data_IF_881467618065
#
_entry.id   IF_881467618065
#
_cell.length_a   1.000
_cell.length_b   1.000
_cell.length_c   1.000
_cell.angle_alpha   90.00
_cell.angle_beta   90.00
_cell.angle_gamma   90.00
#
_symmetry.space_group_name_H-M   'P 1'
#
loop_
_entity.id
_entity.type
_entity.pdbx_description
1 polymer ?
#
# COMPACT_ATOMS: atom_id res chain seq x y z
N UNK A 1 9.28 25.36 -13.37
CA UNK A 1 10.20 25.93 -12.55
C UNK A 1 10.45 27.31 -12.85
N UNK A 2 10.62 27.68 -13.81
CA UNK A 2 11.25 29.23 -14.24
C UNK A 2 10.29 29.97 -13.52
N UNK A 3 8.87 29.71 -14.45
CA UNK A 3 7.60 30.37 -14.41
C UNK A 3 7.33 31.22 -12.81
N UNK A 4 7.43 29.88 -12.12
CA UNK A 4 7.48 30.12 -10.41
C UNK A 4 8.34 31.13 -10.05
N UNK A 5 9.53 31.18 -10.17
CA UNK A 5 10.90 31.91 -10.17
C UNK A 5 10.52 33.37 -10.88
N UNK A 6 10.05 33.54 -11.72
CA UNK A 6 9.85 34.75 -12.20
C UNK A 6 8.08 35.29 -11.86
N UNK A 7 7.86 34.69 -11.28
CA UNK A 7 6.45 34.98 -10.36
C UNK A 7 6.95 35.68 -9.14
N UNK A 8 8.01 35.36 -8.63
CA UNK A 8 8.45 35.86 -7.20
C UNK A 8 8.50 34.87 -6.21
N UNK A 9 7.86 33.38 -6.69
CA UNK A 9 8.17 32.20 -6.16
C UNK A 9 9.08 31.33 -5.88
N UNK A 10 9.82 31.52 -4.70
CA UNK A 10 11.42 31.10 -5.29
C UNK A 10 11.47 30.13 -4.09
N UNK A 11 10.74 29.69 -2.97
CA UNK A 11 10.93 28.34 -1.80
C UNK A 11 9.81 27.99 -1.73
N UNK A 12 9.47 26.49 -1.22
CA UNK A 12 8.66 25.62 -1.44
C UNK A 12 7.45 26.48 -0.38
N UNK A 13 7.81 27.26 1.08
CA UNK A 13 7.08 27.68 1.64
C UNK A 13 6.30 28.46 0.86
N UNK A 14 6.92 29.35 0.43
CA UNK A 14 6.04 30.33 -0.52
C UNK A 14 4.77 29.46 -1.76
N UNK A 15 5.61 28.94 -2.37
CA UNK A 15 4.80 27.66 -2.73
C UNK A 15 3.56 27.46 -2.00
N UNK A 16 3.95 26.97 -1.08
CA UNK A 16 2.50 25.60 -0.39
C UNK A 16 1.51 27.02 0.22
N UNK A 17 1.98 28.10 0.13
CA UNK A 17 0.99 28.90 0.68
C UNK A 17 0.07 29.79 -0.23
N UNK A 18 0.05 29.06 -1.57
CA UNK A 18 -0.60 29.74 -2.86
C UNK A 18 -1.88 28.95 -2.54
N UNK A 19 -3.22 29.89 -2.97
CA UNK A 19 -4.11 28.77 -2.98
C UNK A 19 -4.20 27.69 -4.11
N UNK A 20 -4.55 26.43 -3.78
CA UNK A 20 -4.68 25.36 -4.56
C UNK A 20 -6.06 25.20 -5.40
N UNK A 21 -7.13 25.89 -5.13
CA UNK A 21 -8.35 25.76 -5.87
C UNK A 21 -8.76 26.59 -6.60
N UNK A 22 -8.00 27.71 -6.64
CA UNK A 22 -7.76 28.89 -7.34
C UNK A 22 -6.72 28.83 -8.54
N UNK A 23 -6.04 27.82 -8.20
CA UNK A 23 -5.02 27.17 -9.23
C UNK A 23 -6.09 26.09 -10.25
N UNK A 24 -6.51 25.44 -9.64
CA UNK A 24 -7.02 24.51 -10.03
C UNK A 24 -8.43 24.95 -10.85
N UNK A 25 -8.96 25.97 -10.77
CA UNK A 25 -10.29 26.54 -10.85
C UNK A 25 -9.94 27.18 -12.36
N UNK A 26 -8.70 28.32 -12.03
CA UNK A 26 -7.50 28.73 -13.48
C UNK A 26 -7.44 27.84 -14.51
N UNK A 27 -6.69 26.66 -14.69
CA UNK A 27 -6.27 25.98 -15.56
C UNK A 27 -7.65 24.93 -15.81
N UNK A 28 -8.72 25.32 -14.99
CA UNK A 28 -10.24 24.53 -15.61
C UNK A 28 -11.02 25.38 -16.19
N UNK A 29 -10.25 26.89 -16.85
CA UNK A 29 -10.94 28.03 -16.96
C UNK A 29 -12.20 28.47 -16.64
N UNK A 30 -12.11 28.46 -15.23
CA UNK A 30 -13.37 28.82 -14.13
C UNK A 30 -13.18 29.96 -13.47
N UNK A 31 -11.65 30.97 -13.83
CA UNK A 31 -11.55 31.98 -12.93
C UNK A 31 -11.33 33.44 -13.72
N UNK A 32 -11.82 34.25 -14.07
CA UNK A 32 -11.35 35.62 -15.00
C UNK A 32 -10.95 35.86 -13.74
N UNK A 33 -9.95 35.77 -12.87
CA UNK A 33 -9.16 36.95 -12.23
C UNK A 33 -7.33 36.67 -12.52
N UNK A 34 -7.01 38.03 -12.86
CA UNK A 34 -5.73 38.11 -13.30
C UNK A 34 -4.80 38.22 -12.02
N UNK A 35 -4.88 37.63 -11.09
CA UNK A 35 -4.23 37.42 -9.70
C UNK A 35 -2.84 36.77 -10.42
N UNK A 36 -1.96 36.84 -9.45
CA UNK A 36 -0.50 35.59 -9.36
C UNK A 36 -1.16 34.05 -9.56
N UNK A 37 -2.20 33.80 -8.86
CA UNK A 37 -2.46 32.19 -8.48
C UNK A 37 -3.02 32.10 -9.51
N UNK A 38 -4.09 32.84 -10.15
CA UNK A 38 -4.45 32.53 -11.29
C UNK A 38 -4.18 32.27 -12.54
N UNK A 39 -2.98 33.15 -12.83
CA UNK A 39 -1.84 33.54 -13.67
C UNK A 39 -1.17 32.35 -14.26
N UNK A 40 -0.53 31.70 -12.79
CA UNK A 40 0.52 30.74 -12.57
C UNK A 40 -0.84 29.24 -13.02
N UNK A 41 -1.67 29.06 -12.43
CA UNK A 41 -2.69 27.97 -12.60
C UNK A 41 -3.19 27.50 -13.95
N UNK A 42 -2.81 28.71 -14.75
CA UNK A 42 -2.86 28.71 -16.41
C UNK A 42 -1.88 28.33 -17.31
N UNK A 43 -0.72 28.62 -16.61
CA UNK A 43 0.89 28.36 -17.53
C UNK A 43 1.30 27.18 -16.73
N UNK A 44 1.62 26.70 -15.31
CA UNK A 44 1.97 25.68 -14.76
C UNK A 44 1.08 24.75 -14.44
N UNK A 45 1.47 23.48 -15.16
CA UNK A 45 0.78 21.77 -14.99
C UNK A 45 0.80 21.63 -14.20
N UNK A 46 -0.33 20.99 -13.44
CA UNK A 46 -0.68 20.38 -11.69
C UNK A 46 -0.34 21.56 -10.77
N UNK A 47 -0.05 22.72 -10.87
CA UNK A 47 0.16 23.74 -9.83
C UNK A 47 -0.91 23.57 -8.53
N UNK A 48 -2.46 23.31 -8.59
CA UNK A 48 -2.27 22.69 -7.68
C UNK A 48 -2.08 21.41 -7.15
N UNK A 49 -1.76 20.35 -7.61
CA UNK A 49 -0.57 19.50 -6.53
C UNK A 49 0.44 19.84 -6.53
N UNK A 50 1.63 20.85 -7.19
CA UNK A 50 2.44 21.24 -6.69
C UNK A 50 2.35 22.28 -5.21
N UNK A 51 0.74 22.83 -4.84
CA UNK A 51 1.07 23.69 -3.87
C UNK A 51 0.62 22.60 -2.51
N UNK A 52 0.17 21.28 -3.15
CA UNK A 52 0.12 20.21 -1.81
C UNK A 52 1.04 19.44 -1.86
N UNK A 53 2.10 19.44 -2.19
CA UNK A 53 3.19 18.43 -2.32
C UNK A 53 3.82 19.44 -1.17
N UNK A 54 4.43 21.00 -1.85
CA UNK A 54 5.19 21.86 -1.09
C UNK A 54 4.27 22.02 0.54
N UNK A 55 3.33 21.64 0.57
CA UNK A 55 2.35 22.22 2.03
C UNK A 55 2.84 20.64 2.70
N UNK A 56 3.30 19.34 2.22
CA UNK A 56 3.47 18.11 2.67
C UNK A 56 5.01 18.12 3.22
N UNK A 57 5.80 19.09 2.57
CA UNK A 57 7.14 18.83 2.64
C UNK A 57 8.05 20.63 3.52
N UNK A 58 7.03 20.92 3.77
CA UNK A 58 7.24 22.51 4.39
C UNK A 58 6.93 21.56 6.03
N UNK A 59 5.83 21.05 6.16
CA UNK A 59 5.90 20.57 7.87
C UNK A 59 6.66 19.44 8.11
N UNK A 60 6.57 18.94 7.10
CA UNK A 60 7.43 17.38 8.16
C UNK A 60 6.43 16.44 7.93
N UNK A 61 5.63 16.49 7.84
CA UNK A 61 4.65 15.38 8.02
C UNK A 61 3.35 15.08 6.43
N UNK A 62 3.09 13.80 6.60
CA UNK A 62 1.84 13.88 5.89
C UNK A 62 0.44 14.50 5.94
N UNK A 63 -0.29 14.98 4.98
CA UNK A 63 -1.67 15.58 5.27
C UNK A 63 -3.07 14.46 4.65
N UNK A 64 -4.04 14.81 5.57
CA UNK A 64 -5.31 13.96 4.80
C UNK A 64 -5.83 15.16 4.20
N UNK A 65 -6.96 14.31 2.94
CA UNK A 65 -7.17 15.10 2.15
C UNK A 65 -8.37 14.81 2.25
N UNK A 66 -9.65 14.11 3.23
CA UNK A 66 -10.81 14.43 3.78
C UNK A 66 -10.71 14.91 5.23
N UNK A 67 -11.98 15.21 5.61
CA UNK A 67 -12.63 15.34 7.01
C UNK A 67 -11.88 13.99 7.66
N UNK A 68 -11.91 14.02 9.08
CA UNK A 68 -11.17 13.21 10.24
C UNK A 68 -12.54 12.05 10.15
N UNK A 69 -13.90 12.58 10.06
CA UNK A 69 -15.01 11.80 9.93
C UNK A 69 -15.03 10.58 8.77
N UNK A 70 -14.47 11.17 8.38
CA UNK A 70 -14.29 10.03 6.61
C UNK A 70 -13.20 9.43 6.46
N UNK A 71 -12.28 9.66 7.15
CA UNK A 71 -10.66 8.49 7.44
C UNK A 71 -11.01 7.52 7.91
N UNK A 72 -10.66 6.03 7.06
CA UNK A 72 -10.84 5.03 7.92
C UNK A 72 -10.73 3.87 6.47
N UNK A 73 -10.72 3.00 7.33
CA UNK A 73 -10.61 1.51 6.29
C UNK A 73 -11.51 0.78 6.73
N UNK A 74 -11.86 0.02 5.48
CA UNK A 74 -12.94 -1.30 6.21
C UNK A 74 -12.52 -2.93 7.06
N UNK A 75 -13.02 -2.85 8.56
CA UNK A 75 -12.63 -3.68 9.37
C UNK A 75 -13.44 -4.80 9.06
N UNK A 76 -12.75 -6.45 9.50
CA UNK A 76 -13.43 -7.24 9.88
C UNK A 76 -12.47 -8.12 11.08
N UNK A 77 -13.54 -9.08 11.99
CA UNK A 77 -13.67 -9.96 12.92
C UNK A 77 -12.35 -10.71 12.68
N UNK A 78 -11.71 -11.42 11.15
CA UNK A 78 -10.69 -11.58 11.31
C UNK A 78 -10.49 -10.94 9.94
N UNK A 79 -9.16 -10.51 9.94
CA UNK A 79 -8.24 -9.35 8.91
C UNK A 79 -6.70 -10.14 8.40
N UNK A 80 -6.52 -10.35 7.29
CA UNK A 80 -5.35 -11.15 6.47
C UNK A 80 -4.79 -10.15 5.50
N UNK A 81 -3.43 -9.74 6.49
CA UNK A 81 -2.54 -8.52 5.45
C UNK A 81 -1.83 -10.04 4.53
N UNK A 82 -1.76 -9.57 3.38
CA UNK A 82 -1.27 -10.39 2.21
C UNK A 82 -0.03 -9.83 1.47
N UNK A 83 0.94 -9.92 1.18
CA UNK A 83 2.09 -9.59 0.39
C UNK A 83 2.66 -10.33 -0.46
N UNK A 84 3.65 -10.64 -1.13
CA UNK A 84 4.25 -11.43 -2.26
C UNK A 84 5.09 -11.41 -2.71
N UNK A 85 6.27 -11.75 -2.69
CA UNK A 85 7.30 -12.08 -3.27
C UNK A 85 7.52 -12.61 -4.92
N UNK A 86 8.14 -11.78 -5.84
CA UNK A 86 8.32 -12.74 -7.19
C UNK A 86 10.12 -12.34 -7.61
N UNK A 87 10.36 -13.29 -8.24
CA UNK A 87 11.59 -13.24 -9.08
C UNK A 87 11.68 -13.58 -10.41
N UNK A 88 11.32 -12.40 -11.29
CA UNK A 88 11.56 -13.01 -12.84
C UNK A 88 9.56 -12.77 -13.02
N UNK A 89 9.07 -13.24 -13.53
CA UNK A 89 7.71 -13.41 -14.28
C UNK A 89 6.96 -14.88 -12.81
N UNK A 90 7.54 -15.09 -12.09
CA UNK A 90 6.65 -16.07 -10.90
C UNK A 90 6.89 -15.79 -9.66
N UNK A 91 5.87 -16.30 -8.56
CA UNK A 91 5.95 -15.33 -7.82
C UNK A 91 6.60 -17.07 -6.73
N UNK A 92 7.66 -16.71 -5.68
CA UNK A 92 8.70 -17.33 -4.59
C UNK A 92 7.37 -17.74 -3.55
N UNK A 93 7.15 -16.39 -3.01
CA UNK A 93 6.39 -16.31 -1.46
C UNK A 93 5.30 -15.65 -1.80
N UNK A 94 3.96 -16.09 -1.10
CA UNK A 94 3.04 -15.62 -0.37
C UNK A 94 2.91 -15.74 1.11
N UNK A 95 2.71 -14.19 1.81
CA UNK A 95 2.52 -13.99 3.04
C UNK A 95 1.72 -13.82 3.68
N UNK A 96 0.98 -13.93 4.64
CA UNK A 96 -0.40 -13.41 5.34
C UNK A 96 -0.24 -13.10 6.92
N UNK A 97 -0.20 -12.39 7.32
CA UNK A 97 -0.64 -11.46 8.96
C UNK A 97 -1.94 -11.49 8.99
N UNK A 98 -2.61 -12.40 9.75
CA UNK A 98 -3.92 -13.03 10.49
C UNK A 98 -3.93 -12.06 11.92
N UNK A 99 -4.73 -11.31 11.61
CA UNK A 99 -5.93 -10.31 12.94
C UNK A 99 -6.53 -11.04 13.41
N UNK A 100 -6.59 -11.04 14.63
CA UNK A 100 -8.22 -11.41 15.37
C UNK A 100 -9.25 -10.63 15.92
N UNK A 101 -9.82 -9.99 15.86
CA UNK A 101 -10.67 -9.14 16.63
C UNK A 101 -11.69 -9.94 17.49
N UNK A 102 -12.28 -10.86 17.01
CA UNK A 102 -13.33 -11.81 17.42
C UNK A 102 -12.85 -13.49 17.40
N UNK A 103 -12.62 -14.04 18.02
CA UNK A 103 -12.21 -15.55 18.04
C UNK A 103 -12.79 -16.67 17.51
N UNK A 104 -12.51 -16.87 16.37
CA UNK A 104 -12.98 -17.84 15.21
C UNK A 104 -12.33 -19.61 15.34
N UNK A 105 -13.02 -20.23 15.61
CA UNK A 105 -12.18 -21.42 15.48
C UNK A 105 -11.40 -22.23 14.63
N UNK A 106 -10.23 -22.51 14.51
CA UNK A 106 -9.51 -23.27 13.27
C UNK A 106 -8.82 -22.11 12.93
N UNK A 107 -9.05 -20.67 13.34
CA UNK A 107 -8.04 -19.56 12.79
C UNK A 107 -7.18 -19.01 13.57
N UNK A 108 -5.95 -18.97 13.53
CA UNK A 108 -4.69 -18.68 13.97
C UNK A 108 -4.25 -17.54 14.20
N UNK A 109 -4.34 -15.84 14.77
CA UNK A 109 -3.33 -14.86 14.67
C UNK A 109 -1.89 -15.69 14.63
N UNK A 110 -1.07 -14.48 13.63
CA UNK A 110 0.28 -14.16 13.09
C UNK A 110 0.71 -14.30 11.67
N UNK A 111 1.83 -14.41 11.16
CA UNK A 111 2.14 -14.55 10.11
C UNK A 111 2.42 -16.28 9.85
N UNK A 112 1.70 -16.40 8.77
CA UNK A 112 1.40 -17.67 7.92
C UNK A 112 2.64 -17.72 6.53
N UNK A 113 3.01 -17.89 6.00
CA UNK A 113 4.49 -18.15 4.73
C UNK A 113 3.57 -19.24 3.99
N UNK A 114 3.75 -18.94 2.45
CA UNK A 114 3.60 -20.35 1.46
C UNK A 114 5.05 -19.74 0.89
N UNK A 115 6.18 -20.57 0.67
CA UNK A 115 6.89 -20.47 0.40
C UNK A 115 7.65 -21.37 -0.91
N UNK A 116 8.67 -21.35 -1.93
CA UNK A 116 9.16 -22.42 -2.49
C UNK A 116 10.40 -21.75 -2.73
N UNK A 117 11.50 -22.77 -2.83
CA UNK A 117 12.81 -21.69 -3.20
C UNK A 117 13.54 -23.27 -4.05
N UNK A 118 12.68 -23.69 -4.40
CA UNK A 118 12.72 -25.31 -5.87
C UNK A 118 13.14 -24.29 -7.07
N UNK A 119 13.41 -25.23 -8.43
CA UNK A 119 13.20 -24.09 -9.70
C UNK A 119 11.91 -23.64 -9.93
N UNK A 120 11.97 -22.42 -9.62
CA UNK A 120 10.30 -21.44 -9.69
C UNK A 120 9.79 -21.89 -11.12
N UNK A 121 9.28 -22.94 -11.62
CA UNK A 121 8.66 -23.38 -13.10
C UNK A 121 7.10 -23.07 -12.68
N UNK A 122 6.37 -22.47 -13.58
CA UNK A 122 4.92 -22.45 -13.62
C UNK A 122 4.04 -23.30 -13.11
N UNK A 123 4.53 -24.67 -13.03
CA UNK A 123 4.21 -25.51 -12.19
C UNK A 123 4.18 -25.44 -10.94
N UNK A 124 5.36 -24.65 -10.27
CA UNK A 124 5.88 -25.03 -8.73
C UNK A 124 5.07 -23.67 -8.34
N UNK A 125 5.30 -22.42 -8.91
CA UNK A 125 4.20 -21.64 -8.86
C UNK A 125 2.59 -21.46 -8.72
N UNK A 126 2.35 -21.94 -9.38
CA UNK A 126 0.77 -22.54 -9.09
C UNK A 126 0.10 -23.43 -8.08
N UNK A 127 1.43 -24.63 -7.72
CA UNK A 127 1.10 -25.17 -6.75
C UNK A 127 1.26 -24.23 -5.72
N UNK A 128 2.35 -23.01 -5.48
CA UNK A 128 2.40 -22.54 -4.65
C UNK A 128 1.18 -21.85 -4.46
N UNK A 129 0.37 -21.04 -5.12
CA UNK A 129 -0.07 -20.74 -5.10
C UNK A 129 -1.80 -20.73 -4.93
N UNK A 130 -2.15 -22.46 -5.33
CA UNK A 130 -2.91 -23.19 -4.49
C UNK A 130 -3.08 -23.49 -3.07
N UNK A 131 -2.14 -23.91 -2.70
CA UNK A 131 -1.84 -24.06 -1.10
C UNK A 131 -2.35 -22.78 -0.20
N UNK A 132 -1.63 -21.73 -0.94
CA UNK A 132 -2.08 -20.32 -0.36
C UNK A 132 -3.39 -19.92 0.06
N UNK A 133 -4.04 -20.27 -1.46
CA UNK A 133 -5.33 -19.94 -1.80
C UNK A 133 -6.58 -21.12 -0.91
N UNK A 134 -6.12 -22.33 -0.84
CA UNK A 134 -6.88 -23.34 -0.11
C UNK A 134 -6.91 -23.10 1.46
N UNK A 135 -5.41 -22.53 1.86
CA UNK A 135 -5.76 -21.74 3.63
C UNK A 135 -6.46 -20.42 3.40
N UNK A 136 -6.27 -19.90 2.56
CA UNK A 136 -7.29 -18.51 2.71
C UNK A 136 -9.01 -18.96 2.38
N UNK A 137 -8.87 -19.45 1.66
CA UNK A 137 -10.85 -20.03 1.29
C UNK A 137 -11.09 -21.28 3.15
N UNK A 138 -10.02 -21.91 4.01
CA UNK A 138 -10.51 -21.93 4.91
C UNK A 138 -10.83 -21.39 6.17
N UNK A 139 -9.91 -19.97 6.44
CA UNK A 139 -9.71 -19.07 6.88
C UNK A 139 -11.40 -18.35 6.73
N UNK A 140 -11.57 -18.19 5.68
CA UNK A 140 -13.02 -17.43 5.05
C UNK A 140 -14.02 -18.66 5.27
N UNK A 141 -14.05 -19.89 5.52
CA UNK A 141 -15.66 -20.73 5.45
C UNK A 141 -15.68 -20.80 6.90
N UNK A 142 -14.42 -20.79 7.98
CA UNK A 142 -14.52 -20.62 9.45
C UNK A 142 -14.85 -19.16 10.07
N UNK A 143 -14.64 -18.04 9.19
CA UNK A 143 -15.12 -16.95 9.66
C UNK A 143 -16.53 -17.04 9.27
N UNK A 144 -16.77 -17.44 7.99
CA UNK A 144 -18.65 -17.59 7.67
C UNK A 144 -19.18 -18.97 8.86
N UNK A 145 -19.04 -19.84 9.73
CA UNK A 145 -19.52 -20.90 10.19
C UNK A 145 -19.44 -20.21 11.71
N UNK A 146 -18.53 -19.43 11.87
CA UNK A 146 -18.69 -18.79 12.82
C UNK A 146 -19.51 -17.77 13.31
N UNK A 147 -19.68 -17.06 11.81
CA UNK A 147 -20.35 -15.78 11.56
C UNK A 147 -19.89 -14.68 11.82
N UNK A 148 -18.69 -14.55 11.94
CA UNK A 148 -17.71 -13.81 11.72
C UNK A 148 -17.32 -13.23 10.65
N UNK A 149 -17.05 -11.80 10.31
CA UNK A 149 -16.82 -11.24 9.09
C UNK A 149 -15.47 -11.05 8.73
N UNK A 150 -15.21 -11.33 7.63
CA UNK A 150 -13.35 -11.65 6.94
C UNK A 150 -13.30 -10.27 5.98
N UNK A 151 -12.10 -10.27 6.39
CA UNK A 151 -10.74 -9.05 5.16
C UNK A 151 -9.68 -9.58 5.17
N UNK A 152 -9.61 -9.12 3.57
CA UNK A 152 -8.06 -9.62 3.39
C UNK A 152 -7.76 -8.58 2.61
N UNK A 153 -6.50 -7.57 2.84
CA UNK A 153 -5.81 -6.44 2.49
C UNK A 153 -4.40 -6.42 2.22
N UNK A 154 -4.19 -6.26 1.04
CA UNK A 154 -2.69 -5.49 0.12
C UNK A 154 -2.71 -4.51 0.11
N UNK A 155 -1.09 -4.20 0.14
CA UNK A 155 -0.67 -3.00 -0.13
C UNK A 155 -1.27 -2.58 -1.57
N UNK A 156 -1.08 -3.29 -2.91
CA UNK A 156 -1.10 -2.21 -4.46
C UNK A 156 -1.80 -3.81 -5.10
N UNK A 157 -2.82 -3.86 -5.00
CA UNK A 157 -3.80 -5.12 -5.77
C UNK A 157 -3.58 -5.70 -6.99
N UNK A 158 -3.21 -4.40 -7.75
CA UNK A 158 -2.40 -4.95 -9.19
C UNK A 158 -1.42 -5.76 -9.38
N UNK A 159 -0.24 -5.91 -8.53
CA UNK A 159 0.60 -6.53 -8.34
C UNK A 159 0.12 -8.17 -8.06
N UNK A 160 -0.39 -8.19 -6.70
CA UNK A 160 -0.82 -9.24 -6.06
C UNK A 160 -2.02 -10.08 -6.92
N UNK A 161 -2.94 -9.05 -7.71
CA UNK A 161 -3.74 -9.64 -9.13
C UNK A 161 -3.10 -10.48 -10.45
N UNK A 162 -2.51 -9.38 -10.61
CA UNK A 162 -1.54 -10.31 -11.66
C UNK A 162 -1.07 -11.53 -11.36
N UNK A 163 -0.44 -11.44 -10.31
CA UNK A 163 0.52 -12.96 -9.74
C UNK A 163 -0.48 -14.19 -9.54
N UNK A 164 -1.83 -13.83 -8.93
CA UNK A 164 -3.18 -14.88 -8.70
C UNK A 164 -3.51 -15.20 -10.27
N UNK A 165 -3.20 -14.10 -11.11
CA UNK A 165 -3.85 -14.40 -12.53
C UNK A 165 -3.56 -15.26 -12.87
N UNK A 166 -1.66 -15.00 -13.12
CA UNK A 166 -0.68 -15.61 -13.61
C UNK A 166 -0.98 -16.95 -12.89
N UNK A 167 -0.88 -17.43 -12.04
CA UNK A 167 -0.67 -18.44 -11.46
C UNK A 167 -1.95 -19.47 -11.82
N UNK A 168 -3.19 -19.11 -11.48
CA UNK A 168 -4.32 -19.85 -12.08
C UNK A 168 -4.04 -19.90 -13.73
N UNK A 169 -3.87 -19.02 -14.50
CA UNK A 169 -3.40 -19.60 -15.78
C UNK A 169 -2.38 -20.87 -16.19
N UNK A 170 -1.56 -20.90 -14.95
CA UNK A 170 -0.23 -21.63 -15.21
C UNK A 170 -0.91 -23.27 -14.25
N UNK A 171 -1.72 -23.10 -13.80
CA UNK A 171 -2.44 -24.57 -13.20
C UNK A 171 -2.63 -25.36 -14.78
N UNK A 172 -2.06 -26.69 -13.82
CA UNK A 172 -2.05 -27.52 -15.61
C UNK A 172 -3.60 -28.30 -15.09
N UNK A 173 -3.99 -28.46 -14.43
CA UNK A 173 -5.41 -29.28 -14.17
C UNK A 173 -6.35 -28.12 -14.52
N UNK A 174 -7.19 -28.51 -15.37
CA UNK A 174 -8.64 -27.75 -15.91
C UNK A 174 -9.38 -27.43 -14.56
N UNK A 175 -9.64 -28.69 -13.98
CA UNK A 175 -10.78 -28.42 -13.05
C UNK A 175 -10.13 -27.40 -11.87
N UNK A 176 -8.62 -27.77 -11.06
CA UNK A 176 -8.13 -27.07 -10.46
C UNK A 176 -8.34 -25.41 -10.71
N UNK A 177 -7.84 -25.14 -11.65
CA UNK A 177 -7.29 -23.96 -12.75
C UNK A 177 -9.23 -22.72 -12.66
N UNK A 178 -9.89 -23.68 -12.70
CA UNK A 178 -11.73 -23.31 -12.71
C UNK A 178 -11.89 -23.11 -11.40
N UNK A 179 -11.55 -23.81 -10.58
CA UNK A 179 -12.02 -23.78 -8.96
C UNK A 179 -11.13 -22.59 -8.10
N UNK A 180 -9.49 -22.22 -8.87
CA UNK A 180 -9.12 -21.45 -8.32
C UNK A 180 -9.34 -20.14 -9.53
N UNK A 181 -9.79 -19.74 -9.86
CA UNK A 181 -10.54 -18.49 -11.08
C UNK A 181 -11.80 -18.23 -9.77
N UNK A 182 -12.85 -19.21 -10.28
CA UNK A 182 -13.88 -18.71 -9.30
C UNK A 182 -13.82 -18.16 -7.76
N UNK A 183 -13.34 -18.37 -7.34
CA UNK A 183 -13.02 -18.25 -6.10
C UNK A 183 -12.24 -16.83 -5.60
N UNK A 184 -11.13 -16.23 -6.48
CA UNK A 184 -10.45 -15.79 -6.64
C UNK A 184 -11.65 -14.47 -7.49
N UNK A 185 -12.11 -14.77 -8.26
CA UNK A 185 -13.23 -13.69 -8.94
C UNK A 185 -14.29 -13.12 -7.73
N UNK A 186 -15.28 -14.60 -7.14
CA UNK A 186 -15.96 -14.60 -5.80
C UNK A 186 -15.59 -13.25 -4.67
N UNK A 187 -13.81 -13.46 -4.29
CA UNK A 187 -13.00 -12.71 -3.63
C UNK A 187 -13.25 -10.97 -4.26
N UNK A 188 -12.76 -10.74 -5.14
CA UNK A 188 -12.93 -9.59 -5.84
C UNK A 188 -14.25 -8.79 -5.72
N UNK A 189 -15.15 -9.82 -6.36
CA UNK A 189 -16.28 -9.32 -6.33
C UNK A 189 -17.33 -9.05 -5.32
N UNK A 190 -17.16 -9.54 -4.33
CA UNK A 190 -17.58 -9.79 -2.89
C UNK A 190 -18.12 -8.22 -2.53
N UNK A 191 -19.39 -8.48 -2.19
CA UNK A 191 -19.96 -6.91 -1.18
C UNK A 191 -20.07 -7.24 -0.02
N UNK A 192 -20.08 -6.29 0.98
CA UNK A 192 -18.95 -5.21 1.21
C UNK A 192 -17.48 -5.73 0.36
N UNK A 193 -16.69 -4.91 0.27
CA UNK A 193 -15.62 -5.87 -0.34
C UNK A 193 -15.06 -6.36 0.94
N UNK A 194 -14.18 -7.53 0.29
CA UNK A 194 -13.31 -8.06 1.64
C UNK A 194 -12.03 -8.20 0.44
N UNK A 195 -11.61 -7.71 -0.74
CA UNK A 195 -10.52 -7.76 -1.14
C UNK A 195 -10.49 -6.44 -1.12
N UNK A 196 -9.02 -5.69 -0.33
CA UNK A 196 -9.34 -4.39 -0.17
C UNK A 196 -7.52 -3.72 -0.36
N UNK A 197 -7.27 -3.28 -1.60
CA UNK A 197 -6.38 -2.21 -2.15
C UNK A 197 -6.36 -1.18 -0.91
N UNK A 198 -5.35 -1.12 -0.23
CA UNK A 198 -4.89 -0.50 1.01
C UNK A 198 -4.30 1.11 0.41
N UNK A 199 -3.26 0.63 -1.14
CA UNK A 199 -2.89 1.82 -1.65
C UNK A 199 -3.91 2.68 -2.40
N UNK A 200 -4.80 2.62 -2.73
CA UNK A 200 -6.41 2.98 -3.34
C UNK A 200 -7.24 4.07 -1.69
N UNK A 201 -7.32 2.90 -1.26
CA UNK A 201 -7.65 3.58 0.26
C UNK A 201 -7.05 4.44 0.88
N UNK A 202 -5.97 4.75 0.85
CA UNK A 202 -4.68 5.87 1.17
C UNK A 202 -4.60 6.61 0.09
N UNK A 203 -4.52 6.45 -1.27
CA UNK A 203 -4.32 7.51 -2.10
C UNK A 203 -5.28 8.67 -2.05
N UNK A 204 -6.92 7.88 -1.93
CA UNK A 204 -7.37 9.31 -1.38
C UNK A 204 -7.95 9.86 0.00
N UNK A 205 -7.25 9.17 0.60
CA UNK A 205 -7.53 10.38 1.96
C UNK A 205 -5.81 10.92 2.66
N UNK A 206 -4.99 10.85 2.04
CA UNK A 206 -3.85 10.77 2.33
C UNK A 206 -2.56 11.78 1.27
N UNK A 207 -2.66 12.98 1.50
CA UNK A 207 -1.60 13.73 0.68
C UNK A 207 0.02 13.50 1.16
N UNK A 208 0.64 13.43 0.09
CA UNK A 208 2.45 12.84 0.18
C UNK A 208 3.42 13.56 -0.68
N UNK A 209 4.18 14.02 -0.31
CA UNK A 209 5.02 14.90 -0.98
C UNK A 209 5.52 14.42 -2.35
N UNK A 210 5.33 13.05 -2.78
CA UNK A 210 6.25 12.62 -3.81
C UNK A 210 5.77 10.95 -3.63
N UNK A 211 5.80 10.27 -5.43
CA UNK A 211 4.78 9.06 -4.75
C UNK A 211 4.51 8.29 -3.91
N UNK A 212 3.20 7.81 -3.74
CA UNK A 212 2.70 6.99 -2.84
C UNK A 212 3.89 5.95 -2.83
N UNK A 213 3.91 5.09 -1.63
CA UNK A 213 4.71 3.68 -1.35
C UNK A 213 4.57 3.08 -0.23
N UNK A 214 4.64 2.20 0.31
CA UNK A 214 4.21 1.35 1.60
C UNK A 214 5.19 1.90 2.73
N UNK A 215 6.27 1.96 2.60
CA UNK A 215 7.23 2.19 3.02
C UNK A 215 7.25 4.08 3.26
N UNK A 216 6.77 4.43 2.70
CA UNK A 216 6.41 5.79 3.20
C UNK A 216 5.26 6.38 3.88
N UNK A 217 4.31 5.55 4.06
CA UNK A 217 3.34 5.25 4.52
C UNK A 217 3.02 4.90 6.02
N UNK A 218 3.56 3.63 5.92
CA UNK A 218 3.90 2.34 7.13
C UNK A 218 4.82 3.16 8.39
N UNK A 219 6.09 4.04 7.42
CA UNK A 219 7.01 4.70 8.31
C UNK A 219 6.23 6.34 9.08
N UNK A 220 5.09 6.37 8.11
CA UNK A 220 4.39 7.57 8.68
C UNK A 220 3.94 6.87 9.95
N UNK A 221 3.03 5.44 10.03
CA UNK A 221 2.12 5.35 10.77
C UNK A 221 2.93 4.57 12.07
N UNK A 222 4.44 5.04 12.33
CA UNK A 222 5.15 4.29 13.35
C UNK A 222 5.71 2.83 12.57
N UNK A 223 5.72 2.26 11.53
CA UNK A 223 6.14 1.07 11.36
C UNK A 223 7.77 1.00 11.35
N UNK A 224 8.29 0.39 11.47
CA UNK A 224 9.76 -0.05 11.28
C UNK A 224 10.15 -1.38 11.12
N UNK A 225 11.07 -1.47 9.61
CA UNK A 225 11.40 -3.01 9.05
C UNK A 225 12.07 -3.51 10.46
N UNK A 226 12.42 -4.88 10.20
CA UNK A 226 13.74 -5.52 10.89
C UNK A 226 15.01 -5.08 10.38
N UNK A 227 14.90 -5.14 8.31
CA UNK A 227 16.21 -5.14 8.15
C UNK A 227 16.54 -3.38 7.66
N UNK A 228 17.82 -3.21 7.97
CA UNK A 228 18.70 -1.56 8.14
C UNK A 228 17.84 -1.57 6.83
N UNK A 229 18.54 -1.98 4.94
CA UNK A 229 17.70 -1.21 3.89
C UNK A 229 16.77 -2.36 3.30
N UNK A 230 15.26 -2.49 3.94
CA UNK A 230 14.63 -3.29 3.00
C UNK A 230 14.59 -2.57 1.49
N UNK A 231 14.31 -2.89 0.83
CA UNK A 231 14.12 -3.11 -0.78
C UNK A 231 13.89 -4.47 -1.45
N UNK A 232 13.20 -4.11 -2.67
CA UNK A 232 12.71 -5.59 -3.62
C UNK A 232 13.87 -5.66 -4.91
N UNK A 233 14.56 -4.28 -4.94
CA UNK A 233 15.74 -5.10 -5.50
C UNK A 233 16.64 -5.56 -4.36
N UNK A 234 16.95 -5.45 -3.22
CA UNK A 234 17.86 -5.87 -2.17
C UNK A 234 17.60 -7.47 -2.07
N UNK A 235 15.66 -8.16 -2.06
CA UNK A 235 15.17 -9.07 -1.95
C UNK A 235 15.54 -9.87 -3.41
N UNK A 236 15.74 -9.35 -4.40
CA UNK A 236 16.58 -10.38 -5.82
C UNK A 236 17.86 -10.86 -5.66
N UNK A 237 18.65 -10.28 -5.02
CA UNK A 237 19.98 -10.71 -4.17
C UNK A 237 19.92 -11.86 -3.58
N UNK A 238 18.60 -11.20 -2.32
CA UNK A 238 18.58 -12.80 -1.54
C UNK A 238 18.10 -13.95 -2.01
N UNK A 239 17.14 -13.26 -2.62
CA UNK A 239 16.69 -14.53 -3.51
C UNK A 239 17.42 -15.40 -4.38
N UNK A 240 18.32 -15.03 -5.43
CA UNK A 240 19.82 -15.46 -6.12
C UNK A 240 20.59 -16.36 -5.30
N UNK A 241 20.92 -16.13 -3.34
CA UNK A 241 21.41 -16.49 -2.36
C UNK A 241 20.77 -17.56 -2.29
N UNK A 242 19.97 -17.60 -1.33
CA UNK A 242 18.76 -18.27 -1.34
C UNK A 242 18.31 -20.16 -2.28
N UNK A 243 18.14 -19.38 -3.47
CA UNK A 243 18.36 -20.96 -4.24
C UNK A 243 19.77 -21.70 -4.60
N UNK A 244 20.91 -20.74 -4.60
CA UNK A 244 22.27 -20.95 -4.71
C UNK A 244 22.62 -22.77 -3.56
N UNK A 245 23.89 -22.64 -4.15
CA UNK A 245 24.34 -24.02 -3.72
C UNK A 245 25.16 -23.91 -2.74
N UNK A 246 25.55 -23.08 -2.13
CA UNK A 246 26.07 -22.96 -0.75
C UNK A 246 24.77 -23.31 0.89
N UNK A 247 24.78 -24.09 1.17
CA UNK A 247 23.63 -24.65 1.99
C UNK A 247 23.15 -23.79 3.50
N UNK A 248 24.42 -23.06 3.80
CA UNK A 248 24.55 -22.32 5.11
C UNK A 248 24.00 -20.78 4.37
N UNK A 249 24.74 -20.52 3.49
CA UNK A 249 24.38 -19.43 2.95
C UNK A 249 22.64 -19.06 2.91
N UNK A 250 22.04 -20.25 1.92
CA UNK A 250 20.98 -20.15 1.47
C UNK A 250 20.06 -20.08 2.68
N UNK A 251 20.14 -21.17 3.75
CA UNK A 251 18.99 -20.67 4.80
C UNK A 251 19.21 -19.48 5.49
N UNK A 252 19.93 -18.97 5.54
CA UNK A 252 20.08 -17.87 6.10
C UNK A 252 19.50 -16.29 5.27
N UNK A 253 19.43 -16.45 3.80
CA UNK A 253 18.61 -15.43 3.29
C UNK A 253 16.99 -15.89 2.85
N UNK A 254 16.84 -17.44 2.76
CA UNK A 254 15.47 -18.05 3.31
C UNK A 254 15.16 -17.11 4.18
N UNK A 255 15.50 -17.27 5.14
CA UNK A 255 14.87 -16.69 6.70
C UNK A 255 14.66 -15.29 6.51
N UNK A 256 15.56 -14.58 5.98
CA UNK A 256 15.48 -13.00 5.65
C UNK A 256 14.76 -12.71 4.42
N UNK A 257 14.52 -13.45 3.49
CA UNK A 257 13.32 -12.91 2.65
C UNK A 257 11.44 -13.19 3.47
N UNK A 258 11.90 -14.58 4.20
CA UNK A 258 10.42 -14.52 4.91
C UNK A 258 10.11 -13.37 5.95
N UNK A 259 10.91 -12.92 6.67
CA UNK A 259 11.23 -11.91 7.57
C UNK A 259 11.04 -10.30 6.94
N UNK A 260 11.31 -10.07 5.68
CA UNK A 260 11.24 -9.23 5.05
C UNK A 260 9.85 -9.19 4.60
N UNK A 261 8.93 -10.66 4.03
CA UNK A 261 7.80 -10.48 3.62
C UNK A 261 6.82 -10.59 4.71
N UNK A 262 7.00 -11.08 6.12
CA UNK A 262 6.42 -11.00 7.24
C UNK A 262 6.64 -9.26 7.58
N UNK A 263 7.36 -8.61 7.48
CA UNK A 263 7.27 -6.68 7.64
C UNK A 263 6.75 -6.36 6.53
N UNK A 264 6.35 -6.71 5.42
CA UNK A 264 5.45 -6.11 4.45
C UNK A 264 3.83 -6.29 4.93
N UNK A 265 3.53 -7.31 5.37
CA UNK A 265 2.45 -8.08 5.37
C UNK A 265 2.09 -7.03 6.77
N UNK A 266 2.89 -7.43 8.09
CA UNK A 266 3.14 -6.39 9.05
C UNK A 266 2.96 -4.18 8.96
N UNK A 267 3.58 -3.97 8.10
CA UNK A 267 3.77 -2.96 7.29
C UNK A 267 2.25 -2.32 7.00
N UNK A 268 1.61 -3.51 6.46
CA UNK A 268 0.01 -3.26 5.54
C UNK A 268 -0.49 -3.28 6.87
N UNK A 269 -0.76 -3.71 7.45
CA UNK A 269 -1.33 -3.89 8.89
C UNK A 269 -1.38 -2.71 9.50
N UNK A 270 -0.17 -2.04 10.01
CA UNK A 270 -0.16 -0.91 10.54
C UNK A 270 -0.42 0.05 10.13
N UNK A 271 -0.82 0.23 8.37
CA UNK A 271 -1.36 1.26 7.47
C UNK A 271 -2.95 1.34 7.85
N UNK A 272 -3.10 0.04 7.76
CA UNK A 272 -4.70 -0.36 8.14
C UNK A 272 -4.77 0.34 9.82
N UNK A 273 -4.14 -0.14 10.55
CA UNK A 273 -5.12 0.48 12.48
C UNK A 273 -4.76 1.68 11.93
N UNK A 274 -3.71 2.85 11.49
CA UNK A 274 -3.42 3.93 11.46
C UNK A 274 -4.17 4.70 11.06
N UNK A 275 -4.81 4.44 9.68
CA UNK A 275 -6.17 4.91 9.05
C UNK A 275 -7.26 4.75 10.08
N UNK A 276 -7.47 4.06 10.93
CA UNK A 276 -8.89 4.14 12.08
C UNK A 276 -8.12 5.07 13.09
N UNK A 277 -7.41 5.82 13.25
CA UNK A 277 -7.09 6.47 14.27
C UNK A 277 -5.85 7.42 14.51
N UNK A 278 -4.96 7.49 14.37
CA UNK A 278 -3.70 7.94 14.19
C UNK A 278 -3.75 9.18 13.32
N UNK A 279 -4.37 8.85 12.36
CA UNK A 279 -4.15 9.52 10.77
C UNK A 279 -5.00 10.53 11.10
N UNK A 280 -6.67 10.51 11.47
CA UNK A 280 -7.02 11.40 11.20
C UNK A 280 -6.93 13.03 11.95
N UNK A 281 -5.28 12.76 12.95
CA UNK A 281 -4.96 14.07 13.87
C UNK A 281 -3.77 14.61 12.65
N UNK A 282 -4.39 14.42 11.50
CA UNK A 282 -2.99 14.80 10.20
C UNK A 282 -3.50 15.93 10.00
N UNK A 283 -3.02 17.25 9.99
CA UNK A 283 -3.32 18.74 9.28
C UNK A 283 -4.38 18.41 7.76
N UNK A 284 -5.40 19.05 7.41
CA UNK A 284 -5.87 19.04 5.99
C UNK A 284 -4.82 19.59 5.08
N UNK A 285 -4.81 18.96 4.01
CA UNK A 285 -4.44 19.23 2.79
C UNK A 285 -4.31 20.43 2.61
N UNK A 286 -5.37 21.29 2.68
CA UNK A 286 -6.10 22.27 2.37
C UNK A 286 -5.81 23.74 3.34
N UNK A 287 -5.24 23.24 4.16
CA UNK A 287 -4.81 24.53 5.58
C UNK A 287 -3.34 25.15 4.79
N UNK A 288 -3.03 26.35 4.89
CA UNK A 288 -1.81 26.65 4.68
C UNK A 288 -0.71 26.09 6.07
N UNK A 289 0.40 26.41 5.79
CA UNK A 289 1.28 26.27 6.79
C UNK A 289 1.06 27.21 7.46
N UNK A 290 1.72 27.03 8.73
CA UNK A 290 2.00 28.35 9.72
C UNK A 290 2.25 29.33 9.12
N UNK A 291 2.65 30.73 9.42
CA UNK A 291 3.62 31.47 9.68
C UNK A 291 4.63 31.29 10.06
N UNK A 292 6.12 32.23 9.53
CA UNK A 292 7.49 31.73 10.56
C UNK A 292 7.20 31.90 11.86
N UNK A 293 7.86 31.44 12.69
CA UNK A 293 8.04 32.34 13.98
C UNK A 293 8.52 33.61 13.65
N UNK A 294 8.02 34.51 14.49
CA UNK A 294 8.64 35.85 14.45
C UNK A 294 10.41 35.84 15.49
N UNK A 295 11.40 35.47 14.77
CA UNK A 295 12.38 35.71 15.73
C UNK A 295 12.41 36.92 16.80
N UNK A 296 11.90 36.07 17.67
CA UNK A 296 12.11 37.24 18.91
C UNK A 296 13.35 38.09 19.25
N UNK A 297 13.13 39.19 18.84
CA UNK A 297 14.45 40.23 19.34
C UNK A 297 15.37 40.17 19.88
#
# INVERSE_FOLDING_TARGET
QARLREAGVTTRRALARLDPDEARRAREGAVPGDGLVAALGREVEHLDQLIYRARVAVDGTLRRRVEPAAMGCARADVEVDVDMESYEDATYLWGAVVSVARAVPGVTAGYHAFATFDPLTPAAEAALFARFWAWLEGVRAACEAAGATFGAYCFWSTAEDGAMDRAVARTPDDALARALREGVDALRAARPARWIDLHDVVSRQVQTAGPLGLKLVASAAGFAWRDPSPSGEASIAWYERAVGEDPVGAAAHRRRLLEYNEDDCRATRALRDWLEGPARRLPHRDEPPAPEPVEAP
#
